data_IF_832044936607
#
_entry.id   IF_832044936607
#
_cell.length_a   1.000
_cell.length_b   1.000
_cell.length_c   1.000
_cell.angle_alpha   90.00
_cell.angle_beta   90.00
_cell.angle_gamma   90.00
#
_symmetry.space_group_name_H-M   'P 1'
#
loop_
_entity.id
_entity.type
_entity.pdbx_description
1 polymer ?
#
# COMPACT_ATOMS: atom_id res chain seq x y z
N UNK A 1 17.71 21.44 -2.06
CA UNK A 1 16.29 22.13 -1.59
C UNK A 1 15.23 23.03 -3.03
N UNK A 2 15.83 23.84 -3.22
CA UNK A 2 15.27 24.77 -4.30
C UNK A 2 14.42 24.13 -4.74
N UNK A 3 14.63 22.82 -5.92
CA UNK A 3 13.67 22.23 -6.50
C UNK A 3 12.90 21.55 -5.95
N UNK A 4 12.82 20.85 -4.98
CA UNK A 4 11.89 19.82 -3.74
C UNK A 4 10.70 21.09 -3.43
N UNK A 5 11.17 22.28 -3.55
CA UNK A 5 10.12 23.47 -3.47
C UNK A 5 9.25 23.84 -4.08
N UNK A 6 9.47 24.00 -5.37
CA UNK A 6 9.11 24.27 -6.47
C UNK A 6 8.16 22.84 -6.81
N UNK A 7 8.72 21.82 -6.92
CA UNK A 7 7.76 20.67 -6.66
C UNK A 7 6.68 20.61 -5.96
N UNK A 8 7.15 20.82 -4.97
CA UNK A 8 5.89 20.58 -3.48
C UNK A 8 4.90 21.53 -4.18
N UNK A 9 5.17 22.74 -4.63
CA UNK A 9 4.39 24.34 -5.06
C UNK A 9 3.24 23.47 -6.20
N UNK A 10 4.33 23.09 -7.62
CA UNK A 10 3.40 22.72 -8.60
C UNK A 10 2.82 21.63 -7.95
N UNK A 11 2.60 20.14 -7.23
CA UNK A 11 1.99 19.41 -7.39
C UNK A 11 0.87 20.10 -6.34
N UNK A 12 1.08 21.24 -5.61
CA UNK A 12 -0.03 21.71 -4.80
C UNK A 12 -1.37 22.44 -5.29
N UNK A 13 -0.60 23.30 -6.38
CA UNK A 13 -1.17 23.81 -7.53
C UNK A 13 -2.28 22.95 -8.44
N UNK A 14 -2.09 21.77 -8.95
CA UNK A 14 -2.72 20.06 -9.30
C UNK A 14 -3.20 19.76 -8.40
N UNK A 15 -3.03 19.47 -7.11
CA UNK A 15 -3.79 18.80 -6.46
C UNK A 15 -5.07 19.96 -5.79
N UNK A 16 -4.66 21.39 -5.84
CA UNK A 16 -5.99 21.95 -5.38
C UNK A 16 -7.16 22.41 -6.49
N UNK A 17 -6.60 22.52 -7.83
CA UNK A 17 -7.31 22.56 -8.86
C UNK A 17 -8.11 21.38 -9.10
N UNK A 18 -7.87 20.21 -9.05
CA UNK A 18 -7.74 19.26 -8.87
C UNK A 18 -9.75 18.91 -7.62
N UNK A 19 -9.35 19.06 -6.49
CA UNK A 19 -10.18 19.28 -5.62
C UNK A 19 -11.32 20.03 -5.74
N UNK A 20 -11.06 21.52 -6.15
CA UNK A 20 -11.86 22.60 -6.60
C UNK A 20 -12.70 22.11 -7.84
N UNK A 21 -12.09 21.76 -8.63
CA UNK A 21 -12.73 21.13 -9.96
C UNK A 21 -13.94 19.78 -9.44
N UNK A 22 -13.55 18.94 -8.71
CA UNK A 22 -14.34 17.68 -8.45
C UNK A 22 -15.65 18.50 -7.40
N UNK A 23 -15.38 19.63 -6.74
CA UNK A 23 -16.07 20.16 -6.07
C UNK A 23 -16.93 20.99 -7.00
N UNK A 24 -16.72 21.84 -7.27
CA UNK A 24 -17.65 22.63 -8.47
C UNK A 24 -18.77 22.01 -9.52
N UNK A 25 -18.11 20.72 -9.69
CA UNK A 25 -18.56 19.70 -10.75
C UNK A 25 -19.69 18.89 -10.07
N UNK A 26 -19.79 18.81 -8.53
CA UNK A 26 -20.77 17.95 -7.80
C UNK A 26 -20.03 16.94 -7.89
N UNK A 27 -18.75 15.84 -8.06
CA UNK A 27 -17.90 15.22 -8.15
C UNK A 27 -17.46 14.43 -6.82
N UNK A 28 -18.42 13.10 -6.36
CA UNK A 28 -18.09 12.63 -5.00
C UNK A 28 -16.78 12.18 -5.42
N UNK A 29 -15.94 12.49 -3.83
CA UNK A 29 -14.17 11.56 -3.51
C UNK A 29 -14.69 11.13 -2.72
N UNK A 30 -14.40 10.24 -2.13
CA UNK A 30 -14.87 9.27 -0.99
C UNK A 30 -16.10 9.62 -0.37
N UNK A 31 -16.86 9.15 -1.32
CA UNK A 31 -18.29 9.05 -1.35
C UNK A 31 -18.91 10.36 -0.63
N UNK A 32 -18.46 11.91 -0.97
CA UNK A 32 -18.67 12.68 -0.19
C UNK A 32 -18.21 14.19 -1.57
N UNK A 33 -19.28 14.80 -1.74
CA UNK A 33 -18.69 16.22 -3.17
C UNK A 33 -17.77 17.42 -2.06
N UNK A 34 -18.16 17.38 -0.78
CA UNK A 34 -17.46 18.31 0.10
C UNK A 34 -15.78 17.76 0.24
N UNK A 35 -15.00 16.43 0.18
CA UNK A 35 -14.07 16.61 -0.05
C UNK A 35 -13.36 17.06 -1.04
N UNK A 36 -13.77 17.39 -1.97
CA UNK A 36 -13.01 18.10 -2.90
C UNK A 36 -12.47 19.68 -2.23
N UNK A 37 -13.53 20.40 -1.49
CA UNK A 37 -12.75 21.14 -0.94
C UNK A 37 -12.00 21.06 0.35
N UNK A 38 -11.77 19.98 0.98
CA UNK A 38 -10.63 19.78 1.62
C UNK A 38 -9.17 19.95 1.27
N UNK A 39 -9.18 18.94 0.10
CA UNK A 39 -8.02 18.50 -1.05
C UNK A 39 -7.83 19.37 -1.58
N UNK A 40 -8.55 21.15 -1.92
CA UNK A 40 -8.01 22.76 -2.24
C UNK A 40 -7.31 22.99 -1.42
N UNK A 41 -7.98 23.01 0.17
CA UNK A 41 -7.02 23.49 0.92
C UNK A 41 -5.92 23.04 1.61
N UNK A 42 -5.94 21.66 1.12
CA UNK A 42 -4.49 20.64 1.33
C UNK A 42 -3.37 21.18 0.53
N UNK A 43 -4.07 21.71 -1.02
CA UNK A 43 -3.35 21.86 -1.74
C UNK A 43 -2.98 23.52 -2.00
N UNK A 44 -3.88 24.23 -1.10
CA UNK A 44 -3.54 25.40 -1.11
C UNK A 44 -2.33 25.89 -0.21
N UNK A 45 -2.81 25.12 1.16
CA UNK A 45 -1.78 24.96 2.32
C UNK A 45 -0.14 24.79 1.62
N UNK A 46 -0.13 23.18 0.60
CA UNK A 46 1.26 23.17 0.46
C UNK A 46 1.71 23.91 -0.67
N UNK A 47 0.92 24.61 -1.81
CA UNK A 47 1.82 25.41 -2.45
C UNK A 47 2.56 26.79 -1.17
N UNK A 48 1.67 27.50 -0.03
CA UNK A 48 2.57 28.10 0.81
C UNK A 48 3.75 27.51 1.43
N UNK A 49 3.56 26.40 1.73
CA UNK A 49 4.97 25.47 2.10
C UNK A 49 5.85 25.09 1.70
N UNK A 50 5.49 24.99 0.20
CA UNK A 50 6.65 25.10 -0.91
C UNK A 50 7.47 26.38 -1.49
N UNK A 51 6.91 27.05 -1.46
CA UNK A 51 7.71 28.65 -1.37
C UNK A 51 8.07 28.95 -0.20
N UNK A 52 8.06 28.39 1.07
CA UNK A 52 8.69 28.67 2.17
C UNK A 52 10.16 28.19 2.06
N UNK A 53 10.19 27.01 1.94
CA UNK A 53 11.05 26.28 1.24
C UNK A 53 12.10 26.55 -0.20
N UNK A 54 11.71 27.09 -0.80
CA UNK A 54 12.49 27.72 -1.85
C UNK A 54 13.01 29.42 -1.52
N UNK A 55 12.08 30.01 -0.70
CA UNK A 55 12.91 31.09 0.21
C UNK A 55 13.59 30.99 1.55
N UNK A 56 14.13 29.56 1.48
CA UNK A 56 15.45 29.21 2.74
C UNK A 56 14.53 29.04 4.02
N UNK A 57 13.10 29.05 4.27
CA UNK A 57 12.41 28.89 5.34
C UNK A 57 11.83 27.67 5.50
N UNK A 58 12.46 26.24 5.67
CA UNK A 58 11.41 25.35 5.44
C UNK A 58 10.61 25.11 6.32
N UNK A 59 8.99 25.03 6.59
CA UNK A 59 8.10 24.96 7.80
C UNK A 59 7.95 23.77 7.45
N UNK A 60 9.24 22.96 8.29
CA UNK A 60 9.25 21.59 8.18
C UNK A 60 7.83 20.77 8.73
N UNK A 61 7.81 21.55 10.06
CA UNK A 61 6.18 21.27 10.99
C UNK A 61 4.95 20.95 9.87
N UNK A 62 4.90 22.03 8.97
CA UNK A 62 3.28 21.72 8.53
C UNK A 62 3.86 20.74 7.50
N UNK A 63 5.18 20.73 6.47
CA UNK A 63 5.24 19.83 5.46
C UNK A 63 4.87 18.22 6.00
N UNK A 64 5.47 18.07 7.30
CA UNK A 64 5.07 16.67 7.86
C UNK A 64 3.70 16.53 7.93
N UNK A 65 3.15 17.77 8.89
CA UNK A 65 1.18 17.53 8.85
C UNK A 65 0.71 17.10 7.66
N UNK A 66 0.91 18.48 6.31
CA UNK A 66 0.27 17.82 5.15
C UNK A 66 0.69 16.60 4.94
N UNK A 67 1.74 15.98 5.05
CA UNK A 67 1.87 14.46 4.49
C UNK A 67 0.86 13.15 4.90
N UNK A 68 0.25 13.41 6.15
CA UNK A 68 -0.92 12.81 6.44
C UNK A 68 -2.07 12.90 6.12
N UNK A 69 -2.80 13.96 5.31
CA UNK A 69 -3.85 14.39 4.57
C UNK A 69 -3.42 13.97 3.38
N UNK A 70 -2.18 13.97 2.66
CA UNK A 70 -1.98 13.38 1.57
C UNK A 70 -2.07 11.94 1.39
N UNK A 71 -0.96 11.67 2.17
CA UNK A 71 -1.40 10.04 2.77
C UNK A 71 -2.71 9.41 2.37
N UNK A 72 -3.37 10.04 3.29
CA UNK A 72 -5.10 9.54 3.40
C UNK A 72 -5.58 9.96 2.06
N UNK A 73 -5.34 10.92 1.55
CA UNK A 73 -5.98 10.96 -0.38
C UNK A 73 -5.61 9.83 -0.90
N UNK A 74 -3.81 9.81 -0.51
CA UNK A 74 -3.71 7.75 -1.40
C UNK A 74 -4.50 6.59 -1.32
N UNK A 75 -5.31 6.85 -0.30
CA UNK A 75 -6.18 5.73 0.51
C UNK A 75 -6.87 5.10 -0.59
N UNK A 76 -6.60 3.28 -1.12
CA UNK A 76 -7.25 3.00 -1.96
C UNK A 76 -6.35 2.95 -3.39
N UNK A 77 -5.03 3.51 -3.43
CA UNK A 77 -4.69 3.69 -4.65
C UNK A 77 -3.74 2.33 -5.46
N UNK A 78 -3.64 1.25 -3.75
CA UNK A 78 -3.28 -0.28 -4.06
C UNK A 78 -4.24 -0.83 -4.75
N UNK A 79 -5.49 -0.68 -4.58
CA UNK A 79 -6.84 -1.47 -5.30
C UNK A 79 -6.54 -1.24 -6.75
N UNK A 80 -6.51 0.13 -6.82
CA UNK A 80 -6.46 0.53 -8.04
C UNK A 80 -5.40 -0.10 -9.13
N UNK A 81 -4.36 -0.21 -8.80
CA UNK A 81 -3.56 -1.09 -9.10
C UNK A 81 -3.56 -2.43 -9.22
N UNK A 82 -4.01 -2.75 -8.06
CA UNK A 82 -4.49 -4.41 -8.61
C UNK A 82 -5.64 -4.36 -9.95
N UNK A 83 -6.30 -3.78 -9.61
CA UNK A 83 -7.73 -3.74 -10.73
C UNK A 83 -6.85 -3.97 -11.92
N UNK A 84 -6.02 -2.52 -12.14
CA UNK A 84 -5.72 -2.46 -13.58
C UNK A 84 -4.58 -3.69 -13.82
N UNK A 85 -4.00 -4.17 -12.68
CA UNK A 85 -2.63 -5.58 -12.82
C UNK A 85 -3.60 -6.57 -13.51
N UNK A 86 -5.02 -6.50 -13.03
CA UNK A 86 -5.46 -7.90 -13.47
C UNK A 86 -6.32 -7.87 -14.53
N UNK A 87 -6.31 -6.81 -15.12
CA UNK A 87 -6.94 -5.99 -16.82
C UNK A 87 -8.33 -5.69 -16.23
N UNK A 88 -8.69 -5.42 -15.08
CA UNK A 88 -10.21 -4.71 -14.30
C UNK A 88 -10.33 -3.44 -14.99
N UNK A 89 -10.93 -2.51 -14.81
CA UNK A 89 -11.21 -0.76 -14.41
C UNK A 89 -11.29 -0.57 -12.96
N UNK A 90 -10.89 0.81 -12.87
CA UNK A 90 -10.81 1.17 -11.47
C UNK A 90 -12.14 1.16 -11.63
N UNK A 91 -13.07 1.50 -9.93
CA UNK A 91 -14.51 2.26 -10.01
C UNK A 91 -14.45 2.92 -10.09
N UNK A 92 -13.69 4.44 -10.26
CA UNK A 92 -13.68 6.02 -10.41
C UNK A 92 -13.01 6.42 -10.86
N UNK A 93 -12.58 6.89 -11.88
CA UNK A 93 -11.17 7.58 -12.77
C UNK A 93 -11.19 8.82 -11.82
N UNK A 94 -11.75 9.87 -11.48
CA UNK A 94 -11.68 10.59 -10.81
C UNK A 94 -11.02 10.31 -9.16
N UNK A 95 -11.49 8.87 -8.75
CA UNK A 95 -10.84 8.47 -7.90
C UNK A 95 -9.38 8.17 -7.22
N UNK A 96 -9.53 7.21 -8.49
CA UNK A 96 -7.56 6.94 -8.69
C UNK A 96 -6.75 8.25 -9.23
N UNK A 97 -7.26 8.98 -9.55
CA UNK A 97 -6.55 9.97 -10.23
C UNK A 97 -6.39 10.78 -8.98
N UNK A 98 -7.18 10.92 -7.84
CA UNK A 98 -7.03 11.39 -6.33
C UNK A 98 -5.75 11.09 -6.00
N UNK A 99 -6.12 9.14 -5.58
CA UNK A 99 -5.36 8.53 -5.04
C UNK A 99 -4.04 8.99 -5.59
N UNK A 100 -3.55 8.77 -7.35
CA UNK A 100 -2.21 9.01 -7.05
C UNK A 100 -1.34 10.19 -7.25
N UNK A 101 -2.10 11.61 -6.89
CA UNK A 101 -1.75 12.47 -6.27
C UNK A 101 -1.63 12.89 -5.43
N UNK A 102 -2.50 12.19 -3.92
CA UNK A 102 -2.33 11.74 -2.83
C UNK A 102 -0.98 11.04 -2.18
N UNK A 103 -0.51 10.22 -3.14
CA UNK A 103 0.81 9.18 -2.99
C UNK A 103 1.70 10.25 -3.67
N UNK A 104 1.69 10.45 -4.88
CA UNK A 104 3.06 11.60 -5.54
C UNK A 104 3.31 13.00 -4.02
N UNK A 105 1.93 13.44 -3.42
CA UNK A 105 2.10 14.80 -2.74
C UNK A 105 2.71 13.95 -1.13
N UNK A 106 2.66 13.21 -0.72
CA UNK A 106 3.18 12.46 0.36
C UNK A 106 4.66 12.08 -0.05
N UNK A 107 4.82 11.71 -0.57
CA UNK A 107 6.08 11.65 -1.52
C UNK A 107 7.48 13.33 -1.47
N UNK A 108 6.65 13.63 -2.05
CA UNK A 108 7.34 15.03 -2.47
C UNK A 108 7.28 16.05 -1.08
N UNK A 109 6.21 16.04 -0.36
CA UNK A 109 5.94 16.53 1.11
C UNK A 109 7.53 16.21 2.05
N UNK A 110 7.43 14.97 2.01
CA UNK A 110 7.95 13.85 2.97
C UNK A 110 9.52 14.44 2.28
N UNK A 111 9.88 14.23 1.18
CA UNK A 111 11.15 15.22 0.71
C UNK A 111 11.60 16.14 1.04
N UNK A 112 10.71 17.04 0.96
CA UNK A 112 10.83 18.60 1.15
C UNK A 112 11.43 18.38 2.66
N UNK A 113 10.34 18.15 3.74
CA UNK A 113 10.68 17.74 5.17
C UNK A 113 11.95 16.91 5.66
N UNK A 114 12.73 16.34 4.60
CA UNK A 114 14.06 15.53 5.32
C UNK A 114 15.02 16.81 5.66
N UNK A 115 15.94 16.52 6.60
CA UNK A 115 17.23 17.84 6.61
C UNK A 115 18.45 17.14 5.71
N UNK A 116 18.60 18.33 4.41
CA UNK A 116 19.92 17.70 3.65
C UNK A 116 21.16 16.91 4.49
N UNK A 117 21.29 15.47 4.57
CA UNK A 117 21.87 15.03 4.94
C UNK A 117 23.67 15.80 5.19
N UNK A 118 24.24 15.76 5.98
CA UNK A 118 25.57 16.16 5.99
C UNK A 118 26.18 15.22 5.04
N UNK A 119 27.39 15.92 4.51
CA UNK A 119 28.18 15.27 3.24
C UNK A 119 28.45 13.47 3.54
N UNK A 120 28.02 12.76 2.36
CA UNK A 120 28.42 11.33 2.68
C UNK A 120 30.30 11.40 3.23
N UNK A 121 30.41 10.43 3.98
CA UNK A 121 31.73 9.89 4.62
C UNK A 121 31.37 8.89 3.80
N UNK A 122 33.28 8.30 3.52
CA UNK A 122 33.50 7.36 2.88
C UNK A 122 32.92 6.18 3.02
N UNK A 123 32.26 5.70 2.15
CA UNK A 123 31.34 4.21 2.33
C UNK A 123 32.16 3.42 2.07
N UNK A 124 32.26 3.24 3.50
CA UNK A 124 32.89 1.53 4.00
C UNK A 124 31.58 0.38 3.64
N UNK A 125 32.62 -0.20 2.70
CA UNK A 125 31.87 -1.75 2.39
C UNK A 125 31.63 -2.67 3.59
N UNK A 126 29.65 -2.28 3.43
CA UNK A 126 29.17 -3.34 4.74
C UNK A 126 28.73 -4.67 4.56
N UNK A 127 29.37 -5.50 5.38
CA UNK A 127 29.59 -6.82 5.52
C UNK A 127 27.65 -7.19 5.40
N UNK A 128 27.95 -8.39 5.11
CA UNK A 128 26.67 -9.59 4.51
C UNK A 128 26.46 -10.08 5.60
N UNK A 129 25.31 -9.30 6.74
CA UNK A 129 24.56 -9.70 7.55
C UNK A 129 23.58 -9.96 7.77
N UNK A 130 23.16 -10.90 8.67
CA UNK A 130 21.01 -11.30 8.56
C UNK A 130 20.75 -10.23 9.83
N UNK A 131 19.33 -10.10 9.65
CA UNK A 131 18.92 -9.21 10.35
C UNK A 131 18.60 -9.26 11.69
N UNK A 132 18.97 -8.62 12.84
CA UNK A 132 18.62 -9.02 14.57
C UNK A 132 17.45 -9.43 14.34
N UNK A 133 17.53 -10.40 15.94
CA UNK A 133 16.42 -11.31 15.89
C UNK A 133 14.80 -10.85 15.83
N UNK A 134 15.28 -9.09 16.80
CA UNK A 134 13.95 -8.32 16.75
C UNK A 134 13.42 -8.80 15.41
N UNK A 135 13.65 -8.34 14.39
CA UNK A 135 13.09 -8.24 12.98
C UNK A 135 12.82 -9.29 12.21
N UNK A 136 13.63 -10.37 12.56
CA UNK A 136 13.09 -11.97 12.33
C UNK A 136 12.37 -12.40 13.00
N UNK A 137 11.66 -11.85 14.06
CA UNK A 137 10.32 -11.40 14.83
C UNK A 137 9.40 -11.48 13.98
N UNK A 138 9.27 -10.42 13.83
CA UNK A 138 8.42 -9.04 13.24
C UNK A 138 8.37 -9.51 11.70
N UNK A 139 9.18 -10.24 10.84
CA UNK A 139 9.31 -11.24 9.81
C UNK A 139 8.52 -12.50 9.77
N UNK A 140 8.75 -13.33 10.55
CA UNK A 140 7.56 -14.78 11.23
C UNK A 140 6.15 -13.56 11.08
N UNK A 141 6.02 -13.04 12.26
CA UNK A 141 4.59 -12.34 12.32
C UNK A 141 3.67 -12.14 11.01
N UNK A 142 4.70 -11.36 10.39
CA UNK A 142 4.60 -11.18 8.79
C UNK A 142 3.60 -11.61 8.09
N UNK A 143 4.71 -12.62 8.09
CA UNK A 143 4.70 -14.26 6.80
C UNK A 143 3.24 -14.85 7.58
N UNK A 144 3.08 -15.12 8.75
CA UNK A 144 1.81 -16.03 9.69
C UNK A 144 0.45 -14.80 9.66
N UNK A 145 0.61 -13.86 9.36
CA UNK A 145 -0.48 -12.72 8.84
C UNK A 145 -1.59 -13.53 7.81
N UNK A 146 -0.84 -14.08 6.50
CA UNK A 146 -1.61 -14.62 5.83
C UNK A 146 -2.12 -15.84 5.88
N UNK A 147 -2.07 -16.65 7.03
CA UNK A 147 -2.51 -17.71 7.47
C UNK A 147 -4.12 -17.63 7.29
N UNK A 148 -4.67 -16.64 7.90
CA UNK A 148 -6.29 -16.55 8.03
C UNK A 148 -6.74 -16.79 6.23
N UNK A 149 -5.96 -16.05 5.14
CA UNK A 149 -6.04 -15.80 4.05
C UNK A 149 -6.13 -16.94 3.17
N UNK A 150 -5.00 -17.74 3.60
CA UNK A 150 -4.42 -18.95 3.04
C UNK A 150 -5.60 -20.10 3.46
N UNK A 151 -5.96 -20.45 4.84
CA UNK A 151 -7.27 -20.72 4.52
C UNK A 151 -8.88 -20.63 4.23
N UNK A 152 -8.61 -19.35 4.31
CA UNK A 152 -10.16 -19.33 3.79
C UNK A 152 -10.24 -19.67 2.31
N UNK A 153 -8.88 -19.12 0.73
CA UNK A 153 -8.79 -19.33 -0.09
C UNK A 153 -8.89 -21.06 -0.30
N UNK A 154 -8.03 -21.95 0.78
CA UNK A 154 -7.97 -23.13 0.21
C UNK A 154 -9.55 -23.60 0.54
N UNK A 155 -9.91 -23.23 1.34
CA UNK A 155 -11.41 -23.88 1.92
C UNK A 155 -12.64 -23.11 0.82
N UNK A 156 -12.51 -22.59 -0.21
CA UNK A 156 -12.90 -22.22 -1.76
C UNK A 156 -12.64 -23.31 -2.78
N UNK A 157 -10.87 -23.48 -2.78
CA UNK A 157 -10.92 -24.03 -4.04
C UNK A 157 -10.71 -25.65 -3.68
N UNK A 158 -11.22 -25.91 -2.43
CA UNK A 158 -11.42 -27.79 -2.38
C UNK A 158 -13.24 -27.78 -2.05
N UNK A 159 -13.95 -26.85 -2.83
CA UNK A 159 -15.52 -26.53 -2.95
C UNK A 159 -16.03 -26.01 -1.58
N UNK A 160 -15.35 -26.00 -0.67
CA UNK A 160 -15.79 -25.60 0.53
C UNK A 160 -16.37 -24.48 0.94
N UNK A 161 -17.22 -23.86 1.58
CA UNK A 161 -17.96 -22.55 1.98
C UNK A 161 -17.10 -21.70 3.16
N UNK A 162 -16.90 -20.65 2.79
CA UNK A 162 -16.38 -19.61 3.97
C UNK A 162 -17.34 -18.33 4.14
N UNK A 163 -17.62 -17.59 5.32
CA UNK A 163 -17.87 -17.04 5.26
C UNK A 163 -19.64 -17.08 4.61
N UNK A 164 -20.22 -18.03 4.59
CA UNK A 164 -21.30 -18.64 4.02
C UNK A 164 -21.21 -18.62 2.18
N UNK A 165 -20.17 -18.15 1.92
CA UNK A 165 -19.73 -18.32 0.42
C UNK A 165 -19.37 -19.11 0.05
N UNK A 166 -19.85 -20.08 -1.01
CA UNK A 166 -19.09 -21.19 -1.65
C UNK A 166 -18.23 -20.87 -2.72
N UNK A 167 -16.76 -21.53 -3.25
CA UNK A 167 -15.74 -21.57 -4.27
C UNK A 167 -16.69 -20.88 -5.64
N UNK A 168 -17.56 -22.35 -5.56
CA UNK A 168 -18.15 -21.85 -6.86
C UNK A 168 -19.11 -20.57 -7.18
N UNK A 169 -19.52 -20.09 -6.06
CA UNK A 169 -20.53 -18.71 -6.18
C UNK A 169 -19.19 -17.72 -6.10
N UNK A 170 -18.30 -17.32 -5.71
CA UNK A 170 -16.96 -16.54 -5.84
C UNK A 170 -16.22 -16.98 -7.01
N UNK A 171 -16.19 -17.82 -7.77
CA UNK A 171 -15.70 -17.90 -9.22
C UNK A 171 -16.79 -17.66 -9.84
N UNK A 172 -17.87 -17.81 -10.00
CA UNK A 172 -18.90 -17.18 -10.59
C UNK A 172 -19.25 -15.48 -10.85
N UNK A 173 -18.70 -14.98 -9.73
CA UNK A 173 -18.10 -13.66 -9.27
C UNK A 173 -17.28 -13.22 -10.34
N UNK A 174 -16.02 -14.06 -10.48
CA UNK A 174 -14.55 -13.31 -10.96
C UNK A 174 -14.95 -13.33 -12.87
N UNK A 175 -15.68 -14.56 -13.49
CA UNK A 175 -16.39 -14.48 -14.76
C UNK A 175 -17.26 -13.83 -15.04
N UNK A 176 -18.14 -13.22 -14.33
CA UNK A 176 -19.20 -12.23 -14.67
C UNK A 176 -18.52 -10.67 -14.50
N UNK A 177 -17.36 -10.33 -13.76
CA UNK A 177 -16.44 -9.36 -13.78
C UNK A 177 -15.26 -9.55 -14.72
N UNK A 178 -15.59 -10.14 -15.70
CA UNK A 178 -14.66 -10.10 -16.87
C UNK A 178 -12.84 -10.17 -16.63
N UNK A 179 -12.83 -11.43 -15.17
CA UNK A 179 -11.33 -11.92 -15.24
C UNK A 179 -10.76 -12.84 -16.43
N UNK A 180 -9.85 -12.50 -16.77
CA UNK A 180 -9.30 -13.38 -17.80
C UNK A 180 -8.47 -15.02 -17.98
N UNK A 181 -8.87 -15.61 -19.13
CA UNK A 181 -8.62 -17.10 -18.60
C UNK A 181 -7.73 -17.33 -18.05
N UNK A 182 -6.55 -16.64 -18.01
CA UNK A 182 -5.36 -17.19 -17.03
C UNK A 182 -5.58 -17.20 -15.68
N UNK A 183 -6.61 -15.65 -15.15
CA UNK A 183 -7.01 -15.77 -13.91
C UNK A 183 -7.93 -16.71 -13.44
N UNK A 184 -8.96 -17.09 -13.83
CA UNK A 184 -10.24 -18.03 -14.02
C UNK A 184 -9.50 -19.08 -13.67
N UNK A 185 -8.39 -19.98 -14.64
CA UNK A 185 -7.95 -21.48 -13.84
C UNK A 185 -6.97 -21.12 -12.94
N UNK A 186 -6.27 -20.24 -12.59
CA UNK A 186 -5.42 -20.05 -11.51
C UNK A 186 -6.45 -19.92 -10.38
N UNK A 187 -7.63 -19.12 -10.31
CA UNK A 187 -8.25 -19.05 -9.33
C UNK A 187 -9.48 -20.71 -8.72
N UNK A 188 -9.36 -21.45 -9.92
CA UNK A 188 -10.12 -22.84 -9.54
C UNK A 188 -9.08 -23.75 -8.40
N UNK A 189 -7.66 -23.26 -8.44
CA UNK A 189 -6.25 -23.94 -7.65
C UNK A 189 -6.46 -22.88 -6.13
N UNK A 190 -7.33 -21.93 -6.23
CA UNK A 190 -7.00 -21.10 -5.02
C UNK A 190 -5.84 -20.25 -5.32
N UNK A 191 -5.29 -19.87 -6.09
CA UNK A 191 -4.57 -18.95 -6.46
C UNK A 191 -5.21 -17.35 -7.69
N UNK A 192 -5.55 -16.76 -6.47
CA UNK A 192 -5.48 -15.55 -6.76
C UNK A 192 -4.26 -14.48 -6.89
N UNK A 193 -4.35 -13.49 -8.12
CA UNK A 193 -3.35 -12.54 -7.85
C UNK A 193 -2.83 -11.76 -7.11
N UNK A 194 -4.00 -12.00 -5.57
CA UNK A 194 -3.68 -11.56 -4.61
C UNK A 194 -2.43 -12.28 -3.73
N UNK A 195 -3.12 -13.45 -4.00
CA UNK A 195 -1.94 -14.82 -3.39
C UNK A 195 -0.78 -14.75 -3.98
N UNK A 196 -0.52 -14.83 -5.24
CA UNK A 196 0.65 -14.77 -5.89
C UNK A 196 1.68 -13.10 -5.51
N UNK A 197 1.05 -12.23 -5.33
CA UNK A 197 1.58 -10.70 -4.74
C UNK A 197 2.14 -11.06 -3.17
N UNK A 198 1.31 -11.99 -2.37
CA UNK A 198 1.43 -12.14 -1.30
C UNK A 198 2.71 -13.20 -1.00
N UNK A 199 2.88 -14.18 -1.95
CA UNK A 199 3.96 -15.17 -1.75
C UNK A 199 5.79 -14.28 -2.52
N UNK A 200 5.14 -13.44 -3.41
CA UNK A 200 6.20 -12.10 -3.68
C UNK A 200 6.66 -11.34 -2.78
N UNK A 201 5.26 -11.02 -1.96
CA UNK A 201 5.52 -9.86 -0.87
C UNK A 201 6.78 -10.62 0.13
N UNK A 202 5.94 -12.19 0.47
CA UNK A 202 6.87 -12.83 1.30
C UNK A 202 7.87 -13.03 1.34
N UNK A 203 8.61 -13.74 0.31
CA UNK A 203 9.69 -13.71 -0.47
C UNK A 203 10.56 -12.38 -0.36
N UNK A 204 9.92 -10.93 -0.85
CA UNK A 204 10.83 -9.76 -0.82
C UNK A 204 11.33 -9.90 0.77
N UNK A 205 9.96 -9.92 1.92
CA UNK A 205 10.10 -9.85 3.23
C UNK A 205 11.25 -10.30 3.84
N UNK A 206 11.26 -12.09 3.26
CA UNK A 206 12.51 -13.08 3.68
C UNK A 206 14.23 -12.10 3.42
N UNK A 207 13.88 -11.73 1.96
CA UNK A 207 15.19 -11.24 1.03
C UNK A 207 15.31 -10.19 2.18
N UNK A 208 14.86 -8.93 2.54
CA UNK A 208 15.28 -8.06 3.69
C UNK A 208 15.69 -8.22 4.56
N UNK A 209 15.65 -9.47 5.17
CA UNK A 209 15.65 -10.13 6.61
C UNK A 209 16.56 -10.85 6.50
N UNK A 210 17.67 -11.66 5.89
CA UNK A 210 18.14 -12.94 5.26
C UNK A 210 19.45 -12.53 4.51
N UNK A 211 20.62 -13.02 4.57
CA UNK A 211 21.91 -12.86 3.90
C UNK A 211 21.67 -12.87 2.23
N UNK A 212 21.08 -13.22 1.81
CA UNK A 212 20.79 -13.25 0.57
C UNK A 212 19.82 -12.68 -0.62
N UNK A 213 19.21 -11.70 0.65
CA UNK A 213 19.11 -10.48 -0.48
C UNK A 213 19.95 -8.96 -0.10
N UNK A 214 20.69 -9.67 0.47
CA UNK A 214 22.47 -8.72 -0.14
C UNK A 214 22.98 -9.14 -1.02
N UNK A 215 23.39 -10.63 -1.30
CA UNK A 215 24.04 -11.06 -2.14
C UNK A 215 23.33 -11.98 -2.72
N UNK A 216 23.13 -12.44 -4.47
CA UNK A 216 23.10 -13.50 -5.45
C UNK A 216 23.24 -14.57 -4.45
N UNK A 217 22.29 -15.35 -4.61
CA UNK A 217 22.47 -16.96 -3.75
C UNK A 217 23.05 -17.41 -5.16
N UNK A 218 23.93 -18.60 -4.73
CA UNK A 218 24.32 -19.96 -5.48
C UNK A 218 23.61 -20.56 -6.29
N UNK A 219 22.45 -20.59 -6.26
CA UNK A 219 20.77 -20.97 -7.64
C UNK A 219 21.22 -20.05 -8.35
N UNK A 220 21.14 -18.85 -8.30
CA UNK A 220 21.21 -17.68 -9.66
C UNK A 220 22.40 -17.79 -9.97
N UNK A 221 22.86 -18.88 -11.08
CA UNK A 221 23.86 -19.15 -11.87
C UNK A 221 24.62 -17.75 -12.27
N UNK A 222 23.84 -17.36 -13.14
CA UNK A 222 24.35 -15.93 -14.01
C UNK A 222 25.05 -14.91 -12.98
N UNK A 223 24.17 -14.51 -11.82
CA UNK A 223 24.42 -13.21 -10.77
C UNK A 223 25.07 -13.79 -9.35
N UNK A 224 24.95 -15.23 -9.61
CA UNK A 224 25.95 -15.83 -8.21
C UNK A 224 27.12 -14.97 -7.36
N UNK A 225 26.99 -14.75 -6.17
CA UNK A 225 28.08 -13.72 -5.66
C UNK A 225 28.25 -12.34 -5.42
N UNK A 226 27.61 -12.06 -6.65
CA UNK A 226 27.15 -10.66 -6.95
C UNK A 226 26.41 -9.43 -5.98
N UNK A 227 26.56 -8.30 -5.32
CA UNK A 227 26.30 -7.47 -4.31
C UNK A 227 24.57 -7.71 -5.43
N UNK A 228 23.53 -7.47 -4.51
CA UNK A 228 22.00 -7.23 -4.56
C UNK A 228 22.00 -5.71 -4.94
N UNK A 229 21.94 -5.06 -5.87
CA UNK A 229 21.50 -3.66 -5.91
C UNK A 229 20.96 -3.04 -4.73
N UNK A 230 21.19 -1.99 -3.98
CA UNK A 230 20.02 -1.60 -2.73
C UNK A 230 18.77 -1.12 -3.12
N UNK A 231 18.93 -0.76 -4.43
CA UNK A 231 17.32 -0.50 -4.44
C UNK A 231 16.36 -1.16 -4.88
N UNK A 232 17.18 -2.73 -5.75
CA UNK A 232 16.23 -3.41 -5.95
C UNK A 232 15.11 -4.09 -5.18
N UNK A 233 15.30 -4.26 -3.63
CA UNK A 233 14.65 -4.98 -2.50
C UNK A 233 14.45 -3.33 -1.93
N UNK A 234 14.70 -2.53 -1.98
CA UNK A 234 14.12 -1.33 -1.14
C UNK A 234 13.37 -0.79 -1.89
N UNK A 235 13.00 -0.56 -3.44
CA UNK A 235 11.76 0.20 -3.97
C UNK A 235 10.87 -0.47 -4.25
N UNK A 236 10.35 -2.20 -4.26
CA UNK A 236 8.94 -2.20 -3.92
C UNK A 236 8.41 -2.75 -2.49
N UNK A 237 10.12 -3.03 -1.47
CA UNK A 237 9.53 -3.07 -0.14
C UNK A 237 8.90 -1.72 0.71
N UNK A 238 9.70 -0.42 -0.05
CA UNK A 238 9.47 0.69 0.43
C UNK A 238 7.28 1.47 -0.40
N UNK A 239 7.23 0.83 -1.42
CA UNK A 239 5.94 1.03 -2.20
C UNK A 239 4.80 -0.05 -0.92
N UNK A 240 5.36 -1.31 -1.21
CA UNK A 240 4.60 -2.03 -0.53
C UNK A 240 3.84 -1.91 1.04
N UNK A 241 5.30 -1.30 2.03
CA UNK A 241 4.87 -0.85 3.07
C UNK A 241 4.13 0.75 3.00
N UNK A 242 4.49 1.31 1.55
CA UNK A 242 3.48 2.72 2.62
C UNK A 242 2.18 2.23 1.83
N UNK A 243 1.79 0.91 0.70
CA UNK A 243 0.58 1.06 0.56
C UNK A 243 0.16 0.51 1.81
N UNK A 244 0.34 -1.08 2.16
CA UNK A 244 -0.11 -1.88 3.20
C UNK A 244 -0.60 -1.64 4.29
N UNK A 245 0.46 -0.57 4.91
CA UNK A 245 0.27 0.18 6.49
C UNK A 245 -0.76 0.99 6.20
N UNK A 246 -0.78 2.16 5.52
CA UNK A 246 -2.33 2.70 5.70
C UNK A 246 -3.65 1.77 5.71
N UNK A 247 -3.43 0.98 4.19
CA UNK A 247 -4.66 0.21 3.86
C UNK A 247 -5.12 -0.56 5.01
N UNK A 248 -4.17 -1.42 5.71
CA UNK A 248 -4.46 -2.50 6.89
C UNK A 248 -4.80 -1.77 8.19
N UNK A 249 -3.86 -0.57 8.23
CA UNK A 249 -4.54 0.00 9.89
C UNK A 249 -5.88 0.72 9.15
N UNK A 250 -6.37 1.05 8.37
CA UNK A 250 -7.71 2.17 8.11
C UNK A 250 -8.68 0.95 8.46
N UNK A 251 -8.55 -0.14 7.46
CA UNK A 251 -9.10 -1.12 7.36
C UNK A 251 -9.69 -1.91 8.74
N UNK A 252 -8.48 -2.00 9.43
CA UNK A 252 -8.46 -2.48 11.06
C UNK A 252 -9.29 -1.66 12.11
N UNK A 253 -8.96 -0.35 11.43
CA UNK A 253 -9.92 0.44 12.54
C UNK A 253 -11.52 0.73 11.97
N UNK A 254 -11.84 0.39 11.11
CA UNK A 254 -13.35 0.38 9.99
C UNK A 254 -14.25 -0.59 10.69
N UNK A 255 -13.14 -2.11 10.71
CA UNK A 255 -14.05 -2.94 10.86
C UNK A 255 -14.05 -3.76 12.45
N UNK A 256 -13.28 -2.92 13.12
CA UNK A 256 -13.44 -2.34 14.34
C UNK A 256 -14.78 -1.83 14.83
N UNK A 257 -14.65 -0.53 14.44
CA UNK A 257 -15.63 0.41 14.21
C UNK A 257 -17.56 -0.14 14.46
N UNK A 258 -17.16 -0.92 12.86
CA UNK A 258 -17.98 -2.10 12.59
C UNK A 258 -18.91 -2.93 13.61
N UNK A 259 -17.74 -3.77 13.80
CA UNK A 259 -17.46 -4.76 14.87
C UNK A 259 -18.38 -4.29 16.45
N UNK A 260 -18.19 -3.18 16.45
CA UNK A 260 -19.02 -2.63 17.82
C UNK A 260 -19.93 -1.94 17.35
N UNK A 261 -20.41 -1.74 16.52
CA UNK A 261 -21.76 -1.16 15.95
C UNK A 261 -22.00 0.10 15.92
N UNK A 262 -20.65 0.56 15.93
CA UNK A 262 -20.68 2.35 15.79
C UNK A 262 -20.87 2.61 14.15
N UNK A 263 -20.58 1.85 13.35
CA UNK A 263 -20.79 2.33 11.99
C UNK A 263 -21.29 1.34 10.96
N UNK A 264 -22.35 1.10 10.22
CA UNK A 264 -22.55 0.17 9.54
C UNK A 264 -21.70 -0.19 8.10
N UNK A 265 -21.41 -1.47 8.02
CA UNK A 265 -21.32 -2.35 6.78
C UNK A 265 -21.67 -1.92 5.56
N UNK A 266 -21.53 -1.12 4.60
CA UNK A 266 -21.96 -1.05 3.53
C UNK A 266 -21.92 -2.40 2.73
N UNK A 267 -23.04 -2.89 2.01
CA UNK A 267 -22.79 -3.92 0.98
C UNK A 267 -21.97 -3.33 -0.38
N UNK A 268 -22.15 -2.42 -0.87
CA UNK A 268 -21.08 -1.54 -1.17
C UNK A 268 -19.73 -1.69 -1.45
N UNK A 269 -19.35 -1.68 0.11
CA UNK A 269 -17.63 -1.66 0.49
C UNK A 269 -17.16 -3.07 0.12
N UNK A 270 -17.84 -3.94 -0.03
CA UNK A 270 -17.04 -5.57 -0.09
C UNK A 270 -17.60 -6.01 -1.71
N UNK A 271 -17.92 -5.33 -2.94
CA UNK A 271 -17.94 -5.45 -4.31
C UNK A 271 -18.88 -6.33 -4.72
N UNK A 272 -18.52 -7.49 -3.91
CA UNK A 272 -20.20 -8.90 -4.17
C UNK A 272 -21.34 -8.49 -3.12
N UNK A 273 -22.14 -8.08 -3.74
CA UNK A 273 -24.10 -8.15 -3.83
C UNK A 273 -24.60 -9.33 -3.19
N UNK A 274 -23.40 -10.41 -3.65
CA UNK A 274 -23.68 -11.95 -2.80
C UNK A 274 -23.19 -12.52 -1.65
N UNK A 275 -22.97 -11.39 -1.00
CA UNK A 275 -22.53 -11.80 0.71
C UNK A 275 -24.01 -11.33 1.28
N UNK A 276 -24.64 -12.73 1.87
CA UNK A 276 -25.88 -12.49 2.57
C UNK A 276 -25.67 -11.91 3.82
N UNK A 277 -25.04 -11.97 4.45
CA UNK A 277 -24.86 -11.33 5.78
C UNK A 277 -23.67 -10.19 6.08
N UNK A 278 -23.94 -9.49 6.85
CA UNK A 278 -23.02 -8.34 7.98
C UNK A 278 -21.87 -9.31 8.35
N UNK A 279 -22.47 -10.20 9.15
CA UNK A 279 -21.06 -11.36 9.52
C UNK A 279 -19.91 -11.45 8.66
N UNK A 280 -20.61 -12.26 7.45
CA UNK A 280 -19.62 -12.75 6.59
C UNK A 280 -18.90 -11.26 5.87
N UNK A 281 -19.24 -10.49 5.70
CA UNK A 281 -18.52 -9.08 5.48
C UNK A 281 -17.11 -8.77 6.47
N UNK A 282 -17.94 -8.81 7.63
CA UNK A 282 -16.66 -8.89 8.81
C UNK A 282 -15.86 -10.16 8.43
N UNK A 283 -16.47 -10.98 8.26
CA UNK A 283 -14.73 -12.32 9.07
C UNK A 283 -13.93 -12.12 7.55
N UNK A 284 -14.61 -12.09 6.27
CA UNK A 284 -13.43 -11.86 5.30
C UNK A 284 -12.87 -10.56 5.18
N UNK A 285 -13.59 -9.14 5.32
CA UNK A 285 -12.55 -8.19 5.70
C UNK A 285 -11.71 -8.34 7.38
N UNK A 286 -12.05 -9.26 8.10
CA UNK A 286 -10.68 -9.09 9.67
C UNK A 286 -9.92 -10.20 8.36
N UNK A 287 -9.60 -11.14 7.88
CA UNK A 287 -9.01 -11.95 7.13
C UNK A 287 -8.16 -11.15 6.65
N UNK A 288 -8.41 -9.98 5.25
CA UNK A 288 -7.75 -9.13 4.50
C UNK A 288 -7.50 -7.95 5.90
N UNK A 289 -7.81 -7.58 6.48
CA UNK A 289 -6.77 -6.53 7.85
C UNK A 289 -6.09 -7.37 8.40
N UNK A 290 -5.94 -8.35 8.99
CA UNK A 290 -4.91 -8.65 9.84
C UNK A 290 -3.87 -9.10 8.65
N UNK A 291 -4.19 -9.68 7.20
CA UNK A 291 -2.91 -9.70 5.90
C UNK A 291 -2.42 -8.74 6.21
N UNK A 292 -2.81 -7.50 5.63
CA UNK A 292 -2.37 -6.21 5.07
C UNK A 292 -1.91 -5.67 6.24
N UNK A 293 -2.31 -5.14 7.52
CA UNK A 293 -1.55 -4.71 7.98
C UNK A 293 -0.59 -5.16 9.20
N UNK A 294 -0.68 -6.54 9.52
CA UNK A 294 0.46 -7.59 10.03
C UNK A 294 1.47 -7.48 9.00
N UNK A 295 1.30 -7.92 7.39
CA UNK A 295 2.45 -7.90 6.48
C UNK A 295 3.00 -6.75 6.30
N UNK A 296 2.49 -5.85 5.98
CA UNK A 296 2.29 -4.31 6.29
C UNK A 296 3.38 -3.82 7.37
N UNK A 297 3.21 -4.18 8.25
CA UNK A 297 4.07 -3.71 9.69
C UNK A 297 5.13 -4.13 9.50
N UNK A 298 5.04 -5.61 9.27
CA UNK A 298 6.51 -6.28 9.47
C UNK A 298 7.35 -6.43 8.53
N UNK A 299 6.56 -5.80 6.97
CA UNK A 299 7.84 -5.07 5.73
C UNK A 299 8.36 -3.55 6.31
N UNK A 300 7.48 -2.65 6.79
CA UNK A 300 7.97 -1.34 6.94
C UNK A 300 9.20 -1.75 8.28
N UNK A 301 8.95 -2.48 9.15
CA UNK A 301 10.56 -2.93 9.97
C UNK A 301 11.37 -2.99 9.31
N UNK A 302 11.04 -4.60 8.40
CA UNK A 302 12.04 -4.86 7.71
C UNK A 302 13.11 -3.75 7.00
N UNK A 303 12.18 -3.54 6.19
CA UNK A 303 12.67 -2.25 4.92
C UNK A 303 13.74 -1.16 5.88
N UNK A 304 13.06 -0.60 6.81
CA UNK A 304 13.87 0.20 8.11
C UNK A 304 15.03 -0.39 8.56
N UNK A 305 14.62 -1.99 8.86
CA UNK A 305 16.66 -2.56 9.09
C UNK A 305 17.55 -2.46 7.79
N UNK A 306 17.07 -3.21 7.37
CA UNK A 306 17.67 -3.42 5.26
C UNK A 306 18.12 -2.14 4.98
N UNK A 307 17.56 -0.86 4.92
CA UNK A 307 18.07 0.68 4.85
C UNK A 307 19.43 0.74 5.77
N UNK A 308 18.98 0.45 6.90
CA UNK A 308 19.98 0.98 8.00
C UNK A 308 21.39 -0.36 7.98
N UNK A 309 21.38 -1.45 7.80
CA UNK A 309 22.43 -2.20 7.13
C UNK A 309 23.29 -2.05 5.78
N UNK A 310 22.22 -1.42 4.81
CA UNK A 310 22.75 -1.16 3.52
C UNK A 310 23.13 0.46 2.91
N UNK A 311 23.24 1.31 4.24
CA UNK A 311 23.22 2.67 3.87
C UNK A 311 24.82 3.16 4.74
N UNK A 312 25.65 2.58 4.84
CA UNK A 312 27.01 2.02 5.21
C UNK A 312 28.02 1.94 4.26
#
# INVERSE_FOLDING_TARGET
MVKNGWAVAGWGVGFAGFGAGCALSGTALFGASWVGWLLAAVGVTAVGAGIGVVRGRPPRRLLRALCGPAAVAAWGLLMDVLALLFGQAVDSVPGAVQHVLGATGALLLAAAARRPGGAAGVRREAAVEAAPANVQVACWIGTTAFLPYVVMKLTWAFGGSFAGLSGDRMYDGYVRNGSSGIWLALERWGLDGTALLAAVGVFLLWGLVRPWGQVFPRWTVVLSGRRVPRWLPLAPALVGAATLVPYGLGMTGYLALCTAGVVEVRRADFGTGELASTSAMLQIGWVGAVAFAGFGLALAVATRSYWRRTAR
#
